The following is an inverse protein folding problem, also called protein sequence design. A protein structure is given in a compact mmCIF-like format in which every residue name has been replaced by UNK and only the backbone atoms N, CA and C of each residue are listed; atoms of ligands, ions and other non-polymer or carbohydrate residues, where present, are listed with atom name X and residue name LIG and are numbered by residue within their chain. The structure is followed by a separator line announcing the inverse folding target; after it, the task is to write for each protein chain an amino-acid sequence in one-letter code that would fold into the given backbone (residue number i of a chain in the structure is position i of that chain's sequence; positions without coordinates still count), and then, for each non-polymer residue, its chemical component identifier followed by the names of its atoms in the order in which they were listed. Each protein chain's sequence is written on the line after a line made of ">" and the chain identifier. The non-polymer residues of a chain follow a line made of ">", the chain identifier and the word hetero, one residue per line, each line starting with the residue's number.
data_IF_671894083317
#
_entry.id   IF_671894083317
#
_cell.length_a   1.000
_cell.length_b   1.000
_cell.length_c   1.000
_cell.angle_alpha   90.00
_cell.angle_beta   90.00
_cell.angle_gamma   90.00
#
_symmetry.space_group_name_H-M   'P 1'
#
loop_
_entity.id
_entity.type
_entity.pdbx_description
1 polymer ?
#
# COMPACT_ATOMS: atom_id res chain seq x y z
N UNK A 1 -15.59 20.14 5.16
CA UNK A 1 -14.19 20.11 5.79
C UNK A 1 -13.69 18.41 5.15
N UNK A 2 -12.58 18.54 5.14
CA UNK A 2 -11.84 17.33 4.20
C UNK A 2 -11.79 16.90 6.11
N UNK A 3 -12.38 15.50 6.00
CA UNK A 3 -12.10 14.55 7.45
C UNK A 3 -10.42 14.60 7.40
N UNK A 4 -9.55 14.69 8.22
CA UNK A 4 -8.24 14.12 8.52
C UNK A 4 -7.85 12.92 8.37
N UNK A 5 -7.00 12.44 7.48
CA UNK A 5 -6.79 11.32 6.86
C UNK A 5 -5.74 10.47 7.93
N UNK A 6 -5.68 9.38 8.44
CA UNK A 6 -4.85 8.68 9.37
C UNK A 6 -3.53 8.20 8.61
N UNK A 7 -1.98 8.49 8.83
CA UNK A 7 -1.14 8.09 8.05
C UNK A 7 -0.71 6.74 8.69
N UNK A 8 -0.45 5.62 7.89
CA UNK A 8 -0.37 3.99 8.19
C UNK A 8 1.10 4.01 7.55
N UNK A 9 2.26 3.64 8.38
CA UNK A 9 3.18 3.33 7.77
C UNK A 9 3.48 1.66 7.87
N UNK A 10 4.38 0.93 6.76
CA UNK A 10 4.69 -0.11 6.49
C UNK A 10 5.41 -0.41 5.85
N UNK A 11 6.44 -1.41 6.52
CA UNK A 11 7.55 -1.81 5.89
C UNK A 11 7.03 -3.32 4.79
N UNK A 12 7.31 -3.37 3.88
CA UNK A 12 7.06 -4.56 3.40
C UNK A 12 8.23 -5.12 2.58
N UNK A 13 8.20 -6.22 3.21
CA UNK A 13 9.47 -7.11 2.35
C UNK A 13 8.95 -8.35 1.37
N UNK A 14 9.22 -8.62 0.57
CA UNK A 14 8.63 -9.25 -0.77
C UNK A 14 9.24 -10.11 -1.39
N UNK A 15 9.10 -11.50 -1.47
CA UNK A 15 9.75 -12.94 -1.99
C UNK A 15 8.66 -13.20 -3.15
N UNK A 16 8.52 -12.84 -4.06
CA UNK A 16 8.06 -13.29 -5.30
C UNK A 16 8.98 -14.35 -6.19
N UNK A 17 8.66 -15.73 -6.07
CA UNK A 17 9.28 -16.53 -6.80
C UNK A 17 8.91 -16.47 -8.06
N UNK A 18 7.71 -16.20 -8.75
CA UNK A 18 6.89 -16.33 -9.89
C UNK A 18 7.64 -15.37 -10.80
N UNK A 19 8.20 -14.64 -10.00
CA UNK A 19 8.38 -13.08 -11.11
C UNK A 19 9.72 -12.93 -10.67
N UNK A 20 10.29 -13.73 -9.81
CA UNK A 20 12.21 -13.51 -9.41
C UNK A 20 12.41 -12.20 -8.75
N UNK A 21 10.85 -11.49 -8.10
CA UNK A 21 11.06 -10.26 -7.53
C UNK A 21 11.38 -10.17 -5.66
N UNK A 22 12.70 -9.89 -5.65
CA UNK A 22 12.92 -9.20 -4.53
C UNK A 22 13.31 -8.02 -3.90
N UNK A 23 12.52 -7.65 -3.01
CA UNK A 23 12.25 -6.23 -2.60
C UNK A 23 11.84 -5.79 -1.68
N UNK A 24 12.73 -4.32 -0.61
CA UNK A 24 12.09 -4.10 0.73
C UNK A 24 11.34 -2.81 0.32
N UNK A 25 9.98 -2.59 0.64
CA UNK A 25 9.57 -1.26 0.45
C UNK A 25 8.83 -0.55 1.73
N UNK A 26 9.24 0.86 1.78
CA UNK A 26 8.74 1.75 2.95
C UNK A 26 7.80 2.46 2.17
N UNK A 27 6.22 2.31 2.77
CA UNK A 27 4.93 2.78 2.20
C UNK A 27 4.77 3.34 3.34
N UNK A 28 4.26 4.20 2.68
CA UNK A 28 3.24 5.74 3.62
C UNK A 28 2.14 6.05 2.87
N UNK A 29 1.12 5.34 3.77
CA UNK A 29 -0.03 5.13 3.02
C UNK A 29 -1.10 6.45 3.85
N UNK A 30 -1.93 6.78 3.05
CA UNK A 30 -3.19 7.68 3.70
C UNK A 30 -4.23 6.88 4.02
N UNK A 31 -5.08 6.67 4.70
CA UNK A 31 -6.13 6.31 5.02
C UNK A 31 -7.43 7.44 5.41
N UNK A 32 -8.05 7.68 4.27
CA UNK A 32 -9.40 8.60 4.32
C UNK A 32 -10.23 8.25 5.96
N UNK A 33 -10.84 8.76 6.22
CA UNK A 33 -11.80 8.63 7.29
C UNK A 33 -12.75 7.32 6.77
N UNK A 34 -13.65 7.46 5.77
CA UNK A 34 -14.31 6.70 5.08
C UNK A 34 -13.94 5.11 4.53
N UNK A 35 -12.42 5.30 4.55
CA UNK A 35 -11.96 3.83 4.51
C UNK A 35 -11.74 2.57 5.61
N UNK A 36 -12.16 1.51 5.47
CA UNK A 36 -12.09 0.44 5.90
C UNK A 36 -10.42 0.19 6.31
N UNK A 37 -9.98 -0.04 7.56
CA UNK A 37 -8.87 -1.01 7.76
C UNK A 37 -8.50 -2.24 6.55
N UNK A 38 -9.66 -2.66 6.56
CA UNK A 38 -9.97 -4.01 5.46
C UNK A 38 -9.60 -3.71 4.65
N UNK A 39 -9.91 -2.06 3.46
CA UNK A 39 -9.66 -1.82 2.80
C UNK A 39 -8.22 -1.59 2.15
N UNK A 40 -7.83 -0.60 3.41
CA UNK A 40 -6.48 -0.46 3.20
C UNK A 40 -5.41 -1.83 3.50
N UNK A 41 -5.93 -2.89 3.74
CA UNK A 41 -5.29 -4.19 3.88
C UNK A 41 -5.14 -4.77 2.36
N UNK A 42 -6.36 -4.28 1.90
CA UNK A 42 -6.75 -5.19 0.19
C UNK A 42 -5.73 -3.88 -0.78
N UNK A 43 -5.70 -2.80 -0.60
CA UNK A 43 -4.50 -1.99 -1.59
C UNK A 43 -3.38 -2.47 -0.98
N UNK A 44 -2.73 -2.44 0.40
CA UNK A 44 -1.44 -3.32 0.55
C UNK A 44 -1.21 -4.14 0.09
N UNK A 45 -2.09 -5.20 0.14
CA UNK A 45 -2.55 -6.75 -1.21
C UNK A 45 -1.94 -6.39 -2.18
N UNK A 46 -2.68 -5.58 -3.13
CA UNK A 46 -2.60 -5.27 -4.67
C UNK A 46 -1.55 -4.57 -4.60
N UNK A 47 -0.92 -3.73 -4.29
CA UNK A 47 0.42 -3.28 -4.28
C UNK A 47 1.76 -4.67 -3.71
N UNK A 48 1.33 -5.56 -3.29
CA UNK A 48 2.44 -6.45 -2.99
C UNK A 48 2.28 -7.49 -4.34
N UNK A 49 1.09 -7.60 -4.54
CA UNK A 49 1.17 -8.36 -5.90
C UNK A 49 1.52 -8.20 -7.34
N UNK A 50 1.41 -6.56 -7.29
CA UNK A 50 1.71 -5.60 -8.69
C UNK A 50 3.09 -4.61 -8.25
N UNK A 51 4.01 -5.39 -7.32
CA UNK A 51 5.49 -4.88 -6.84
C UNK A 51 6.18 -4.51 -8.03
N UNK A 52 6.77 -2.89 -7.93
CA UNK A 52 7.62 -2.96 -9.08
C UNK A 52 8.03 -1.37 -8.90
N UNK A 53 8.87 -0.67 -9.19
CA UNK A 53 9.86 0.67 -9.30
C UNK A 53 8.86 1.48 -9.65
N UNK A 54 8.09 1.83 -10.50
CA UNK A 54 7.03 2.85 -10.89
C UNK A 54 5.66 2.61 -10.19
N UNK A 55 5.49 1.55 -9.42
CA UNK A 55 3.96 1.96 -8.67
C UNK A 55 3.94 2.86 -7.78
N UNK A 56 2.57 3.29 -7.55
CA UNK A 56 2.50 4.49 -6.40
C UNK A 56 1.38 4.24 -6.17
N UNK A 57 1.17 4.61 -4.87
CA UNK A 57 -0.40 4.90 -3.96
C UNK A 57 -1.03 6.26 -4.60
N UNK A 58 -2.31 5.61 -5.47
CA UNK A 58 -2.92 6.75 -5.53
C UNK A 58 -3.27 8.03 -4.50
N UNK A 59 -4.20 8.75 -4.38
CA UNK A 59 -5.02 9.39 -3.11
C UNK A 59 -5.86 9.00 -2.35
N UNK A 60 -6.21 7.52 -3.43
CA UNK A 60 -7.03 6.82 -2.05
C UNK A 60 -8.88 7.34 -2.71
N UNK A 61 -9.73 7.28 -1.66
CA UNK A 61 -10.81 7.99 -1.79
C UNK A 61 -10.94 9.79 -1.22
#
# INVERSE_FOLDING_TARGET
>A
MALTATIRKAELQISDMDRGYYATHNLTLAQHPSETDERLMVRLLAFALNAGDRLEFGRGL
#
